data_IF_644979473058
#
_entry.id   IF_644979473058
#
_cell.length_a   1.000
_cell.length_b   1.000
_cell.length_c   1.000
_cell.angle_alpha   90.00
_cell.angle_beta   90.00
_cell.angle_gamma   90.00
#
_symmetry.space_group_name_H-M   'P 1'
#
loop_
_entity.id
_entity.type
_entity.pdbx_description
1 polymer ?
#
# COMPACT_ATOMS: atom_id res chain seq x y z
N UNK A 1 54.95 -14.77 -1.29
CA UNK A 1 54.23 -13.99 -0.22
C UNK A 1 52.97 -13.71 -1.18
N UNK A 2 53.12 -12.82 -1.92
CA UNK A 2 52.37 -12.57 -3.19
C UNK A 2 50.67 -13.24 -2.75
N UNK A 3 51.04 -14.75 -3.45
CA UNK A 3 49.83 -15.77 -3.34
C UNK A 3 49.06 -15.89 -2.35
N UNK A 4 49.67 -15.74 -1.05
CA UNK A 4 49.34 -16.02 0.31
C UNK A 4 48.47 -14.46 0.43
N UNK A 5 49.20 -13.02 0.19
CA UNK A 5 47.97 -11.59 0.33
C UNK A 5 46.97 -11.73 -0.79
N UNK A 6 47.44 -12.53 -1.93
CA UNK A 6 46.22 -12.11 -2.98
C UNK A 6 45.23 -13.58 -2.83
N UNK A 7 45.73 -14.58 -2.16
CA UNK A 7 44.00 -15.71 -1.44
C UNK A 7 43.70 -15.02 -0.19
N UNK A 8 44.55 -14.48 0.49
CA UNK A 8 43.58 -13.26 1.98
C UNK A 8 42.61 -12.72 1.11
N UNK A 9 42.95 -12.11 0.32
CA UNK A 9 42.26 -10.73 -0.17
C UNK A 9 41.10 -11.22 -0.54
N UNK A 10 41.19 -12.94 -1.85
CA UNK A 10 40.00 -13.17 -1.91
C UNK A 10 38.74 -13.56 -1.14
N UNK A 11 39.48 -14.13 -0.05
CA UNK A 11 38.65 -15.07 0.84
C UNK A 11 37.58 -13.87 1.46
N UNK A 12 38.48 -12.70 1.88
CA UNK A 12 37.78 -11.63 2.17
C UNK A 12 36.76 -10.84 1.52
N UNK A 13 36.57 -10.48 0.33
CA UNK A 13 35.83 -10.59 -0.90
C UNK A 13 34.73 -11.82 -1.20
N UNK A 14 35.21 -12.46 -0.38
CA UNK A 14 33.87 -14.17 -0.87
C UNK A 14 33.34 -13.73 0.34
N UNK A 15 33.64 -13.98 1.35
CA UNK A 15 33.00 -13.50 2.71
C UNK A 15 32.03 -12.15 2.47
N UNK A 16 32.82 -11.18 2.52
CA UNK A 16 32.04 -9.27 2.34
C UNK A 16 30.84 -9.58 1.52
N UNK A 17 31.18 -10.52 0.18
CA UNK A 17 29.63 -10.91 -0.86
C UNK A 17 28.56 -11.01 -0.32
N UNK A 18 29.30 -12.01 0.71
CA UNK A 18 28.15 -12.74 1.13
C UNK A 18 27.52 -12.68 2.24
N UNK A 19 28.31 -11.66 3.00
CA UNK A 19 27.28 -10.99 4.19
C UNK A 19 26.45 -9.94 3.23
N UNK A 20 27.21 -9.49 2.10
CA UNK A 20 26.18 -8.29 1.21
C UNK A 20 24.96 -8.96 0.79
N UNK A 21 24.93 -10.30 0.57
CA UNK A 21 23.77 -10.96 -0.30
C UNK A 21 22.55 -11.08 1.17
N UNK A 22 22.96 -11.61 2.29
CA UNK A 22 22.46 -11.63 3.54
C UNK A 22 21.67 -10.30 4.28
N UNK A 23 22.42 -9.35 3.61
CA UNK A 23 21.69 -7.85 4.36
C UNK A 23 22.53 -7.43 5.38
N UNK A 24 24.00 -8.27 5.64
CA UNK A 24 24.78 -8.02 6.75
C UNK A 24 25.77 -6.77 6.60
N UNK A 25 25.00 -5.71 6.44
CA UNK A 25 25.83 -4.38 5.81
C UNK A 25 27.02 -3.97 6.30
N UNK A 26 26.87 -4.07 8.11
CA UNK A 26 28.05 -3.70 8.90
C UNK A 26 29.30 -4.32 8.89
N UNK A 27 28.69 -5.90 8.99
CA UNK A 27 29.93 -6.90 8.76
C UNK A 27 30.71 -6.61 7.19
N UNK A 28 30.00 -6.48 5.82
CA UNK A 28 30.75 -6.54 4.83
C UNK A 28 31.37 -5.49 4.47
N UNK A 29 31.17 -4.27 5.13
CA UNK A 29 31.67 -3.28 5.33
C UNK A 29 33.36 -3.50 6.16
N UNK A 30 33.00 -4.05 6.80
CA UNK A 30 34.68 -4.31 7.67
C UNK A 30 35.04 -5.78 6.90
N UNK A 31 34.79 -6.33 5.91
CA UNK A 31 35.33 -7.51 5.49
C UNK A 31 35.95 -6.81 4.13
N UNK A 32 35.39 -5.93 3.79
CA UNK A 32 35.77 -4.88 2.34
C UNK A 32 36.41 -3.73 3.22
N UNK A 33 36.49 -3.41 3.56
CA UNK A 33 37.78 -2.10 4.47
C UNK A 33 38.96 -3.23 5.04
N UNK A 34 39.27 -4.64 5.21
CA UNK A 34 39.44 -4.99 5.55
C UNK A 34 40.61 -5.57 3.91
N UNK A 35 39.44 -6.04 3.05
CA UNK A 35 40.39 -6.32 1.93
C UNK A 35 40.52 -5.35 1.42
N UNK A 36 40.02 -4.20 1.52
CA UNK A 36 40.99 -2.72 0.76
C UNK A 36 42.41 -2.20 1.71
N UNK A 37 42.89 -2.72 2.35
CA UNK A 37 44.11 -3.09 3.03
C UNK A 37 44.74 -3.59 2.39
N UNK A 38 44.32 -4.93 2.05
CA UNK A 38 45.06 -5.93 1.62
C UNK A 38 45.16 -5.45 -0.15
N UNK A 39 44.15 -5.16 -0.79
CA UNK A 39 44.19 -4.69 -1.97
C UNK A 39 45.55 -3.77 -2.18
N UNK A 40 45.67 -2.61 -1.31
CA UNK A 40 46.74 -1.96 -1.46
C UNK A 40 48.22 -2.49 -1.48
N UNK A 41 48.38 -3.25 -0.53
CA UNK A 41 49.59 -3.93 -0.42
C UNK A 41 49.89 -4.96 -1.54
N UNK A 42 48.77 -5.56 -2.42
CA UNK A 42 49.22 -6.03 -3.45
C UNK A 42 49.61 -5.32 -4.40
N UNK A 43 49.24 -3.60 -4.15
CA UNK A 43 49.82 -2.86 -5.25
C UNK A 43 49.32 -2.92 -7.16
N UNK A 44 48.42 -3.70 -7.34
CA UNK A 44 47.24 -4.16 -8.30
C UNK A 44 46.38 -2.76 -8.24
N UNK A 45 46.33 -1.89 -9.23
CA UNK A 45 44.91 -0.84 -9.15
C UNK A 45 44.05 -1.99 -10.06
N UNK A 46 43.43 -2.66 -10.25
CA UNK A 46 42.45 -3.25 -10.70
C UNK A 46 41.56 -4.03 -9.67
N UNK A 47 42.50 -4.23 -8.43
CA UNK A 47 42.35 -5.05 -7.21
C UNK A 47 41.73 -3.77 -6.53
N UNK A 48 42.55 -2.86 -6.38
CA UNK A 48 41.81 -1.72 -5.85
C UNK A 48 40.88 -1.22 -6.07
N UNK A 49 40.56 -0.69 -7.25
CA UNK A 49 39.63 -0.03 -7.33
C UNK A 49 38.10 -0.92 -7.46
N UNK A 50 38.43 -2.53 -7.77
CA UNK A 50 37.16 -3.40 -7.66
C UNK A 50 36.62 -3.39 -6.13
N UNK A 51 37.69 -3.37 -5.34
CA UNK A 51 37.22 -3.31 -3.54
C UNK A 51 36.53 -1.95 -3.36
N UNK A 52 37.32 -0.82 -3.49
CA UNK A 52 36.64 0.58 -3.19
C UNK A 52 35.30 0.20 -3.85
N UNK A 53 34.78 -0.15 -5.39
CA UNK A 53 33.22 -0.04 -5.72
C UNK A 53 32.74 -0.85 -5.06
N UNK A 54 33.14 -2.06 -4.31
CA UNK A 54 32.22 -2.88 -3.21
C UNK A 54 31.82 -2.17 -2.23
N UNK A 55 33.05 -1.76 -1.70
CA UNK A 55 33.27 -0.71 -0.12
C UNK A 55 31.96 0.20 -0.26
N UNK A 56 32.42 1.15 -1.44
CA UNK A 56 31.12 1.94 -1.93
C UNK A 56 29.76 1.60 -2.03
N UNK A 57 29.48 0.54 -2.53
CA UNK A 57 28.25 -0.21 -2.51
C UNK A 57 27.24 -0.36 -0.78
N UNK A 58 28.41 -1.11 -0.63
CA UNK A 58 27.73 -0.87 0.77
C UNK A 58 27.17 0.14 1.90
N UNK A 59 28.37 1.16 1.71
CA UNK A 59 28.22 2.29 2.04
C UNK A 59 26.89 3.14 1.50
N UNK A 60 26.95 2.91 0.46
CA UNK A 60 24.80 3.29 -0.12
C UNK A 60 24.25 2.66 0.42
N UNK A 61 24.12 1.53 0.75
CA UNK A 61 22.72 0.55 1.56
C UNK A 61 22.91 1.35 3.23
N UNK A 62 24.19 1.48 3.54
CA UNK A 62 24.02 2.04 5.19
C UNK A 62 24.17 3.69 5.47
N UNK A 63 23.62 4.05 3.84
CA UNK A 63 23.64 5.78 4.13
C UNK A 63 24.83 6.40 3.98
N UNK A 64 25.99 6.26 4.11
CA UNK A 64 27.01 6.56 4.42
C UNK A 64 27.24 7.30 2.73
N UNK A 65 26.54 7.94 2.24
CA UNK A 65 26.69 8.85 0.96
C UNK A 65 28.01 9.93 0.43
N UNK A 66 27.99 10.18 1.19
CA UNK A 66 29.48 11.31 1.35
C UNK A 66 31.03 10.10 0.74
N UNK A 67 31.29 9.15 1.98
CA UNK A 67 32.27 7.98 2.05
C UNK A 67 31.54 6.98 0.43
N UNK A 68 30.73 6.97 0.17
CA UNK A 68 30.40 6.16 -1.34
C UNK A 68 30.62 7.00 -2.35
N UNK A 69 30.76 8.28 -2.48
CA UNK A 69 30.74 9.04 -3.75
C UNK A 69 32.36 9.04 -3.83
N UNK A 70 33.19 9.29 -2.58
CA UNK A 70 34.91 9.14 -2.79
C UNK A 70 35.20 8.07 -3.20
N UNK A 71 34.30 6.66 -2.76
CA UNK A 71 34.89 5.47 -3.03
C UNK A 71 34.67 5.31 -4.57
N UNK A 72 33.30 5.81 -5.04
CA UNK A 72 33.53 5.35 -6.29
C UNK A 72 34.36 6.63 -7.52
N UNK A 73 34.58 7.88 -6.73
CA UNK A 73 35.54 8.47 -7.59
C UNK A 73 36.83 8.14 -7.50
N UNK A 74 37.46 7.55 -6.63
CA UNK A 74 38.60 6.90 -6.52
C UNK A 74 38.76 5.88 -7.41
N UNK A 75 37.98 5.26 -7.44
CA UNK A 75 37.81 3.91 -8.04
C UNK A 75 37.59 3.82 -9.88
N UNK A 76 36.87 5.00 -9.79
CA UNK A 76 36.66 5.80 -11.02
C UNK A 76 38.17 6.38 -12.11
N UNK A 77 38.57 6.99 -10.92
CA UNK A 77 40.06 7.66 -11.49
C UNK A 77 41.02 6.68 -11.74
N UNK A 78 41.20 5.44 -10.65
CA UNK A 78 41.92 4.05 -10.70
C UNK A 78 41.39 3.86 -12.58
N UNK A 79 40.83 3.44 -12.59
CA UNK A 79 39.92 2.81 -13.65
C UNK A 79 40.40 3.36 -14.92
N UNK A 80 40.54 4.45 -15.01
CA UNK A 80 40.48 6.00 -16.17
C UNK A 80 41.87 5.70 -15.95
N UNK A 81 42.85 5.46 -15.62
CA UNK A 81 44.57 5.18 -15.97
C UNK A 81 44.74 3.83 -16.11
N UNK A 82 44.57 2.95 -15.37
CA UNK A 82 44.30 1.39 -16.35
C UNK A 82 43.79 1.62 -17.45
N UNK A 83 42.66 2.29 -18.10
CA UNK A 83 42.03 2.20 -19.40
C UNK A 83 40.66 0.88 -19.08
N UNK A 84 40.10 0.56 -18.00
CA UNK A 84 39.13 -0.30 -17.68
C UNK A 84 38.32 -0.07 -17.77
N UNK A 85 37.20 0.14 -19.12
CA UNK A 85 35.97 0.42 -19.89
C UNK A 85 35.14 -0.26 -18.45
N UNK A 86 34.83 -1.71 -18.08
CA UNK A 86 33.90 -1.82 -16.98
C UNK A 86 34.35 -1.36 -16.23
N UNK A 87 35.61 -1.57 -15.73
CA UNK A 87 35.29 -0.79 -13.78
C UNK A 87 35.01 1.04 -14.26
N UNK A 88 35.10 1.48 -15.17
CA UNK A 88 34.23 2.78 -15.38
C UNK A 88 32.75 2.83 -15.12
N UNK A 89 32.48 2.26 -16.13
CA UNK A 89 30.67 2.00 -16.43
C UNK A 89 30.44 1.51 -14.95
N UNK A 90 30.83 0.51 -14.15
CA UNK A 90 30.62 0.20 -12.99
C UNK A 90 30.91 1.15 -12.23
N UNK A 91 31.96 2.32 -11.96
CA UNK A 91 32.02 3.41 -10.74
C UNK A 91 30.98 4.40 -11.51
N UNK A 92 30.78 4.54 -12.43
CA UNK A 92 29.22 5.67 -12.82
C UNK A 92 28.41 5.12 -12.46
N UNK A 93 27.53 3.85 -12.59
CA UNK A 93 26.41 3.52 -11.65
C UNK A 93 26.83 3.68 -10.46
N UNK A 94 27.92 3.74 -9.84
CA UNK A 94 27.91 3.57 -8.38
C UNK A 94 27.20 5.09 -8.40
N UNK A 95 28.57 6.06 -8.62
CA UNK A 95 28.30 7.67 -8.64
C UNK A 95 26.55 8.08 -8.99
N UNK A 96 25.81 7.69 -10.05
CA UNK A 96 24.58 7.77 -10.44
C UNK A 96 23.78 7.11 -9.20
N UNK A 97 23.61 6.09 -8.57
CA UNK A 97 23.00 5.50 -7.43
C UNK A 97 23.39 6.45 -5.94
N UNK A 98 24.10 6.78 -6.19
CA UNK A 98 24.74 7.74 -4.77
C UNK A 98 23.79 9.23 -5.26
N UNK A 99 24.13 9.39 -6.07
CA UNK A 99 23.28 10.87 -6.38
C UNK A 99 21.54 10.66 -6.89
N UNK A 100 20.95 9.54 -7.01
CA UNK A 100 19.61 8.90 -6.69
C UNK A 100 19.49 9.02 -5.35
N UNK A 101 19.82 8.63 -4.42
CA UNK A 101 20.30 8.43 -3.16
C UNK A 101 19.79 9.92 -2.41
N UNK A 102 20.91 10.77 -2.85
CA UNK A 102 20.86 12.41 -2.36
C UNK A 102 19.79 13.00 -3.49
N UNK A 103 18.54 12.61 -4.32
CA UNK A 103 17.46 13.31 -4.99
C UNK A 103 18.25 14.04 -5.84
N UNK A 104 19.57 13.77 -6.49
CA UNK A 104 20.07 14.47 -7.41
C UNK A 104 20.04 13.78 -9.04
N UNK A 105 18.76 14.17 -9.30
CA UNK A 105 17.87 12.85 -10.05
C UNK A 105 18.93 13.57 -11.72
N UNK A 106 19.30 14.80 -11.82
CA UNK A 106 19.82 15.27 -13.22
C UNK A 106 21.01 14.53 -13.22
N UNK A 107 22.01 14.48 -11.86
CA UNK A 107 23.50 14.21 -12.23
C UNK A 107 23.47 12.60 -12.23
N UNK A 108 22.70 11.88 -11.72
CA UNK A 108 22.16 10.55 -11.74
C UNK A 108 21.88 10.26 -13.42
N UNK A 109 20.85 10.84 -13.48
CA UNK A 109 20.68 10.65 -15.26
C UNK A 109 22.30 10.97 -16.23
N UNK A 110 22.94 11.63 -15.76
CA UNK A 110 23.98 11.83 -16.58
C UNK A 110 25.17 10.80 -16.03
N UNK A 111 25.37 10.51 -15.27
CA UNK A 111 26.01 9.33 -14.67
C UNK A 111 25.41 7.86 -15.22
N UNK A 112 23.99 7.31 -15.21
CA UNK A 112 24.03 6.37 -16.08
C UNK A 112 24.31 6.73 -17.62
N UNK A 113 23.80 7.79 -17.94
CA UNK A 113 24.38 7.85 -19.80
C UNK A 113 26.10 7.42 -20.02
N UNK A 114 27.01 8.01 -18.67
CA UNK A 114 27.93 7.61 -18.90
C UNK A 114 28.60 6.40 -18.71
N UNK A 115 27.84 5.55 -17.72
CA UNK A 115 28.26 4.12 -17.46
C UNK A 115 28.18 3.33 -18.61
N UNK A 116 26.59 3.56 -19.60
CA UNK A 116 25.84 2.97 -20.78
C UNK A 116 27.10 3.03 -21.86
N UNK A 117 27.56 4.34 -22.15
CA UNK A 117 28.60 5.05 -23.02
C UNK A 117 29.85 3.86 -23.23
N UNK A 118 30.48 3.99 -21.86
CA UNK A 118 31.56 3.35 -21.54
C UNK A 118 31.75 1.95 -21.57
N UNK A 119 30.26 0.87 -21.10
CA UNK A 119 30.46 -0.44 -21.08
C UNK A 119 30.41 -1.14 -22.00
N UNK A 120 30.96 -1.71 -22.25
CA UNK A 120 31.96 -3.16 -23.14
C UNK A 120 31.08 -3.59 -23.77
N UNK A 121 31.18 -4.07 -24.64
CA UNK A 121 30.15 -4.59 -25.97
C UNK A 121 30.12 -6.56 -25.15
N UNK A 122 31.72 -6.71 -25.17
CA UNK A 122 32.73 -7.67 -24.50
C UNK A 122 31.76 -8.06 -22.78
N UNK A 123 30.94 -6.99 -22.26
CA UNK A 123 30.32 -7.55 -21.06
C UNK A 123 29.24 -8.25 -21.14
N UNK A 124 28.99 -7.88 -19.80
CA UNK A 124 27.18 -9.53 -19.70
C UNK A 124 26.42 -8.42 -20.52
N UNK A 125 25.46 -8.46 -21.13
CA UNK A 125 24.60 -7.52 -21.75
C UNK A 125 23.86 -7.29 -20.95
N UNK A 126 23.36 -8.43 -20.10
CA UNK A 126 22.10 -8.35 -19.30
C UNK A 126 22.15 -7.11 -17.93
N UNK A 127 23.64 -6.92 -17.85
CA UNK A 127 23.85 -5.39 -16.73
C UNK A 127 23.76 -4.23 -17.67
N UNK A 128 24.08 -4.04 -19.04
CA UNK A 128 23.89 -3.24 -19.57
C UNK A 128 22.41 -2.97 -19.62
N UNK A 129 21.41 -3.99 -19.62
CA UNK A 129 19.74 -3.72 -19.59
C UNK A 129 19.43 -3.03 -18.38
N UNK A 130 19.92 -4.08 -17.42
CA UNK A 130 19.77 -2.96 -15.49
C UNK A 130 20.01 -1.58 -15.59
N UNK A 131 21.45 -1.34 -16.25
CA UNK A 131 21.60 -0.05 -16.42
C UNK A 131 20.55 0.81 -17.00
N UNK A 132 19.84 0.62 -18.09
CA UNK A 132 19.10 0.87 -19.36
C UNK A 132 17.87 1.12 -18.27
N UNK A 133 17.74 0.24 -17.13
CA UNK A 133 16.31 0.36 -16.12
C UNK A 133 16.40 1.06 -15.64
N UNK A 134 17.54 1.22 -14.92
CA UNK A 134 17.62 1.92 -13.72
C UNK A 134 17.61 3.56 -14.53
N UNK A 135 18.40 4.14 -15.44
CA UNK A 135 18.50 4.91 -16.15
C UNK A 135 16.80 5.30 -16.51
N UNK A 136 15.90 4.54 -17.08
CA UNK A 136 14.68 4.76 -17.19
C UNK A 136 13.81 5.31 -16.01
N UNK A 137 14.37 4.37 -14.63
CA UNK A 137 13.23 5.16 -13.78
C UNK A 137 13.59 6.43 -13.21
N UNK A 138 15.15 6.68 -13.13
CA UNK A 138 15.24 7.92 -13.29
C UNK A 138 14.71 9.30 -13.95
N UNK A 139 14.66 8.65 -15.08
CA UNK A 139 13.65 9.71 -16.33
C UNK A 139 12.07 9.41 -15.72
N UNK A 140 11.91 8.29 -15.58
CA UNK A 140 10.28 8.60 -14.89
C UNK A 140 10.07 9.40 -14.28
N UNK A 141 10.88 9.61 -12.48
CA UNK A 141 11.08 10.35 -11.81
C UNK A 141 11.56 11.47 -11.74
N UNK A 142 11.58 12.23 -12.89
CA UNK A 142 12.16 13.33 -13.78
C UNK A 142 10.59 13.89 -14.28
N UNK A 143 9.85 12.77 -14.78
CA UNK A 143 8.74 12.93 -15.64
C UNK A 143 8.95 13.11 -17.03
N UNK A 144 10.36 12.71 -17.49
CA UNK A 144 10.70 12.78 -18.90
C UNK A 144 10.22 11.59 -19.50
N UNK A 145 8.96 11.33 -19.81
CA UNK A 145 8.19 10.16 -19.98
C UNK A 145 8.89 9.90 -21.66
N UNK A 146 9.26 10.54 -22.38
CA UNK A 146 9.86 9.81 -23.75
C UNK A 146 11.21 8.91 -23.44
N UNK A 147 12.02 9.74 -22.40
CA UNK A 147 13.02 9.20 -22.46
C UNK A 147 13.19 7.93 -21.43
N UNK A 148 12.56 8.03 -20.73
CA UNK A 148 11.87 6.82 -19.58
C UNK A 148 11.55 5.88 -20.78
N UNK A 149 10.72 5.47 -21.27
CA UNK A 149 9.81 4.90 -22.22
C UNK A 149 10.78 4.35 -22.96
N UNK A 150 12.01 5.18 -23.94
CA UNK A 150 13.33 4.86 -24.74
C UNK A 150 13.98 3.58 -23.87
N UNK A 151 14.37 4.26 -22.42
CA UNK A 151 15.62 3.32 -21.87
C UNK A 151 14.86 2.06 -21.56
N UNK A 152 13.69 1.90 -21.05
CA UNK A 152 12.70 0.50 -20.63
C UNK A 152 12.86 -0.08 -21.85
N UNK A 153 12.21 0.19 -23.70
CA UNK A 153 12.38 0.00 -23.88
C UNK A 153 13.91 -1.21 -24.80
N UNK A 154 15.08 -0.41 -24.83
CA UNK A 154 16.34 -0.90 -24.93
C UNK A 154 16.32 -2.08 -23.69
N UNK A 155 16.58 -1.82 -21.97
CA UNK A 155 16.77 -2.80 -21.87
C UNK A 155 15.68 -3.85 -22.06
N UNK A 156 14.59 -3.91 -22.19
CA UNK A 156 13.62 -5.26 -22.61
C UNK A 156 13.90 -5.75 -24.09
N UNK A 157 14.52 -4.83 -25.26
CA UNK A 157 15.03 -5.47 -25.95
C UNK A 157 16.31 -6.58 -25.53
N UNK A 158 16.86 -6.15 -24.53
CA UNK A 158 18.27 -6.95 -23.97
C UNK A 158 17.93 -7.91 -23.42
N UNK A 159 16.82 -7.95 -22.09
CA UNK A 159 16.58 -8.71 -21.60
C UNK A 159 15.55 -9.88 -22.49
N UNK A 160 15.02 -10.09 -23.56
CA UNK A 160 14.65 -10.58 -24.59
C UNK A 160 15.20 -11.43 -25.23
N UNK A 161 16.45 -10.42 -26.07
CA UNK A 161 17.84 -11.01 -27.02
C UNK A 161 18.73 -11.59 -26.10
N UNK A 162 18.65 -11.92 -24.68
CA UNK A 162 19.19 -13.20 -23.68
C UNK A 162 18.06 -14.32 -22.95
N UNK A 163 17.07 -14.14 -23.32
CA UNK A 163 15.92 -15.08 -22.95
C UNK A 163 15.44 -14.61 -21.34
N UNK A 164 16.01 -13.69 -20.69
CA UNK A 164 15.48 -13.33 -19.45
C UNK A 164 14.17 -12.96 -19.36
N UNK A 165 13.49 -13.82 -19.31
CA UNK A 165 11.76 -13.75 -19.26
C UNK A 165 11.39 -12.99 -17.78
N UNK A 166 12.26 -13.17 -17.04
CA UNK A 166 11.90 -12.19 -15.44
C UNK A 166 12.34 -11.01 -15.83
N UNK A 167 13.22 -10.23 -16.30
CA UNK A 167 13.45 -9.10 -16.61
C UNK A 167 12.67 -8.33 -17.42
N UNK A 168 12.13 -9.33 -18.48
CA UNK A 168 11.48 -8.98 -19.71
C UNK A 168 9.88 -8.29 -18.81
N UNK A 169 9.54 -9.04 -18.10
CA UNK A 169 8.01 -9.12 -17.31
C UNK A 169 8.30 -7.88 -16.01
N UNK A 170 9.23 -7.52 -15.36
CA UNK A 170 9.61 -6.68 -14.63
C UNK A 170 9.54 -5.06 -15.50
N UNK A 171 10.04 -5.11 -16.69
CA UNK A 171 9.98 -4.05 -17.57
C UNK A 171 9.15 -3.29 -18.23
N UNK A 172 7.98 -4.86 -18.27
CA UNK A 172 6.17 -4.35 -18.80
C UNK A 172 5.72 -3.62 -17.39
N UNK A 173 6.28 -4.06 -15.72
CA UNK A 173 5.48 -3.17 -14.79
C UNK A 173 6.17 -2.00 -14.97
N UNK A 174 7.04 -1.49 -15.20
CA UNK A 174 7.74 -0.53 -15.37
C UNK A 174 7.27 0.69 -16.24
N UNK A 175 7.05 -0.14 -17.25
CA UNK A 175 6.33 0.11 -18.97
C UNK A 175 4.53 0.63 -18.52
N UNK A 176 4.31 -0.41 -17.74
CA UNK A 176 3.07 0.04 -17.37
C UNK A 176 2.58 0.65 -16.54
N UNK A 177 3.17 1.14 -15.49
CA UNK A 177 3.26 1.88 -14.53
C UNK A 177 3.42 3.43 -15.11
N UNK A 178 4.45 3.35 -16.02
CA UNK A 178 4.82 4.80 -16.66
C UNK A 178 3.49 5.22 -17.90
N UNK A 179 2.84 4.47 -18.21
CA UNK A 179 1.73 4.41 -19.13
C UNK A 179 0.60 4.57 -18.14
N UNK A 180 0.78 4.25 -16.86
CA UNK A 180 -0.87 4.94 -15.78
C UNK A 180 -0.54 6.32 -15.54
N UNK A 181 0.91 6.63 -15.38
CA UNK A 181 1.62 7.72 -14.68
C UNK A 181 0.89 9.41 -15.95
N UNK A 182 1.29 8.64 -16.79
CA UNK A 182 0.70 9.49 -18.56
C UNK A 182 -0.87 9.41 -18.56
N UNK A 183 -1.82 8.86 -17.82
CA UNK A 183 -3.10 8.65 -17.90
C UNK A 183 -3.75 7.82 -19.19
N UNK A 184 -2.70 7.04 -19.79
CA UNK A 184 -2.72 5.85 -20.26
C UNK A 184 -3.45 4.71 -20.26
N UNK A 185 -4.46 4.67 -19.43
CA UNK A 185 -4.88 3.32 -18.87
C UNK A 185 -5.32 2.32 -19.55
N UNK A 186 -5.98 2.05 -20.38
CA UNK A 186 -5.85 1.39 -21.58
C UNK A 186 -4.33 0.65 -22.15
N UNK A 187 -3.65 1.34 -22.68
CA UNK A 187 -2.28 1.04 -22.51
C UNK A 187 -1.55 0.33 -21.76
N UNK A 188 -1.60 1.19 -20.22
CA UNK A 188 -1.29 -0.02 -18.90
C UNK A 188 -1.69 -1.38 -18.95
N UNK A 189 -3.31 -1.24 -19.05
CA UNK A 189 -4.03 -2.34 -18.87
C UNK A 189 -2.72 -3.88 -19.71
N UNK A 190 -2.55 -2.78 -20.64
CA UNK A 190 -2.47 -4.20 -22.00
C UNK A 190 -1.16 -4.47 -21.55
N UNK A 191 -0.03 -3.92 -21.02
CA UNK A 191 1.03 -4.24 -20.78
C UNK A 191 1.26 -5.27 -19.43
N UNK A 192 0.70 -4.49 -18.40
CA UNK A 192 0.92 -5.30 -17.87
C UNK A 192 -0.35 -6.71 -17.32
N UNK A 193 -0.89 -6.90 -18.75
CA UNK A 193 -2.06 -8.19 -18.83
C UNK A 193 -0.83 -9.28 -19.08
N UNK A 194 0.40 -8.49 -20.32
CA UNK A 194 1.64 -9.38 -20.61
C UNK A 194 2.41 -9.71 -19.57
N UNK A 195 2.76 -8.82 -18.98
CA UNK A 195 3.61 -9.28 -17.55
C UNK A 195 3.19 -10.04 -17.28
N UNK A 196 1.23 -10.26 -16.74
CA UNK A 196 1.20 -11.45 -15.82
C UNK A 196 1.18 -12.68 -16.57
N UNK A 197 1.28 -12.55 -18.00
CA UNK A 197 1.01 -13.74 -18.53
C UNK A 197 2.70 -14.26 -18.53
N UNK A 198 3.78 -13.39 -18.53
CA UNK A 198 5.40 -14.05 -18.33
C UNK A 198 5.60 -14.19 -16.94
N UNK A 199 4.88 -13.73 -16.11
CA UNK A 199 5.58 -14.40 -14.87
C UNK A 199 4.59 -15.56 -14.51
N UNK A 200 3.13 -15.73 -15.18
CA UNK A 200 2.52 -17.31 -15.31
C UNK A 200 3.56 -17.83 -15.65
N UNK A 201 4.24 -17.48 -16.73
CA UNK A 201 4.96 -19.12 -17.61
C UNK A 201 6.49 -19.46 -16.69
N UNK A 202 6.95 -18.34 -16.01
CA UNK A 202 8.04 -18.90 -15.50
C UNK A 202 7.67 -19.02 -13.93
N UNK A 203 6.37 -18.97 -13.71
CA UNK A 203 6.20 -19.64 -12.54
C UNK A 203 6.45 -18.81 -11.22
N UNK A 204 6.85 -17.23 -11.47
CA UNK A 204 7.20 -16.09 -10.27
C UNK A 204 5.78 -15.99 -9.75
N UNK A 205 5.43 -16.66 -8.82
CA UNK A 205 4.34 -16.07 -7.64
C UNK A 205 4.12 -15.27 -7.11
N UNK A 206 5.46 -14.20 -7.26
CA UNK A 206 5.43 -13.24 -6.15
C UNK A 206 4.63 -12.46 -7.25
N UNK A 207 5.91 -11.66 -8.58
CA UNK A 207 5.58 -11.02 -9.54
C UNK A 207 4.46 -10.86 -9.84
N UNK A 208 4.00 -12.55 -10.52
CA UNK A 208 2.62 -12.07 -10.44
C UNK A 208 1.53 -11.46 -9.43
N UNK A 209 1.37 -12.63 -8.52
CA UNK A 209 0.70 -11.54 -7.42
C UNK A 209 0.62 -9.71 -7.51
N UNK A 210 1.93 -9.83 -6.78
CA UNK A 210 2.23 -7.58 -7.22
C UNK A 210 1.75 -7.10 -8.42
N UNK A 211 1.78 -7.81 -9.71
CA UNK A 211 1.02 -7.21 -10.81
C UNK A 211 0.38 -7.59 -11.22
N UNK A 212 -1.02 -8.45 -10.64
CA UNK A 212 -2.38 -8.80 -10.47
C UNK A 212 -2.63 -7.23 -9.59
N UNK A 213 -2.21 -6.71 -8.10
CA UNK A 213 -2.44 -6.13 -7.38
C UNK A 213 -2.55 -4.49 -8.70
N UNK A 214 -1.00 -4.63 -9.11
CA UNK A 214 -1.17 -3.33 -10.40
C UNK A 214 -2.44 -2.98 -10.71
N UNK A 215 -2.73 -4.11 -11.62
CA UNK A 215 -3.91 -4.31 -12.74
C UNK A 215 -5.01 -3.74 -11.89
N UNK A 216 -5.27 -4.63 -10.76
CA UNK A 216 -6.74 -4.29 -9.87
C UNK A 216 -6.52 -2.91 -9.96
N UNK A 217 -5.47 -2.10 -9.05
CA UNK A 217 -5.39 -0.74 -9.13
C UNK A 217 -6.04 0.28 -10.37
N UNK A 218 -5.39 -0.39 -11.59
CA UNK A 218 -5.61 0.36 -12.67
C UNK A 218 -7.03 -0.02 -13.10
N UNK A 219 -7.57 -1.03 -12.97
CA UNK A 219 -9.15 -1.10 -13.13
C UNK A 219 -9.96 -0.53 -11.94
N UNK A 220 -9.36 -0.68 -11.05
CA UNK A 220 -10.19 0.65 -10.21
C UNK A 220 -10.71 1.62 -9.79
N UNK A 221 -9.25 2.69 -10.59
CA UNK A 221 -9.33 3.78 -11.10
C UNK A 221 -10.30 4.32 -12.50
N UNK A 222 -10.07 2.89 -13.26
CA UNK A 222 -11.68 3.19 -14.53
C UNK A 222 -12.71 2.53 -13.99
N UNK A 223 -13.32 2.87 -12.49
CA UNK A 223 -14.22 2.05 -12.28
C UNK A 223 -14.78 0.51 -12.35
N UNK A 224 -14.19 0.08 -13.12
CA UNK A 224 -14.03 -1.27 -13.55
C UNK A 224 -13.92 -2.22 -12.29
N UNK A 225 -14.95 -2.39 -11.44
CA UNK A 225 -14.61 -2.64 -9.89
C UNK A 225 -14.86 -3.91 -10.14
N UNK A 226 -15.29 -5.07 -10.94
CA UNK A 226 -15.46 -6.25 -11.15
C UNK A 226 -14.29 -7.23 -11.28
N UNK A 227 -13.58 -6.57 -12.83
CA UNK A 227 -12.06 -6.92 -13.54
C UNK A 227 -10.98 -6.29 -11.76
N UNK A 228 -10.96 -5.75 -11.21
CA UNK A 228 -10.54 -5.00 -10.10
C UNK A 228 -10.74 -6.56 -8.80
N UNK A 229 -11.81 -6.50 -8.81
CA UNK A 229 -11.80 -7.69 -8.05
C UNK A 229 -11.70 -8.96 -8.18
N UNK A 230 -11.69 -9.84 -9.27
CA UNK A 230 -11.32 -11.19 -9.99
C UNK A 230 -9.77 -10.59 -10.18
N UNK A 231 -8.84 -9.97 -10.76
CA UNK A 231 -7.60 -9.66 -10.15
C UNK A 231 -7.05 -10.25 -8.98
N UNK A 232 -7.84 -9.40 -7.69
CA UNK A 232 -7.24 -9.55 -6.81
C UNK A 232 -7.65 -10.52 -5.78
N UNK A 233 -9.02 -11.51 -6.18
CA UNK A 233 -9.37 -12.71 -5.84
C UNK A 233 -8.32 -13.93 -6.49
N UNK A 234 -7.72 -13.09 -7.50
CA UNK A 234 -6.81 -14.24 -8.36
C UNK A 234 -5.33 -14.52 -7.66
N UNK A 235 -4.63 -13.23 -7.40
CA UNK A 235 -3.66 -12.70 -6.20
C UNK A 235 -3.92 -13.86 -4.92
N UNK A 236 -5.19 -13.35 -4.21
CA UNK A 236 -5.33 -13.72 -2.81
C UNK A 236 -5.00 -15.99 -3.12
N UNK A 237 -5.79 -16.16 -4.13
CA UNK A 237 -5.47 -18.12 -4.29
C UNK A 237 -4.17 -18.05 -4.61
N UNK A 238 -3.05 -17.39 -5.65
CA UNK A 238 -1.98 -17.63 -5.54
C UNK A 238 -1.12 -17.50 -3.95
N UNK A 239 -1.40 -16.52 -3.30
CA UNK A 239 -0.71 -16.39 -2.20
C UNK A 239 -0.98 -17.40 -1.42
N UNK A 240 -2.36 -17.92 -0.99
CA UNK A 240 -2.50 -19.11 -0.29
C UNK A 240 -1.81 -20.67 -0.69
N UNK A 241 -1.57 -20.59 -1.96
CA UNK A 241 -0.99 -21.77 -2.75
C UNK A 241 0.26 -21.95 -2.11
N UNK A 242 0.78 -20.71 -1.93
CA UNK A 242 2.27 -20.42 -2.16
C UNK A 242 3.20 -20.06 -0.82
N UNK A 243 2.07 -19.35 0.63
CA UNK A 243 1.95 -19.45 1.17
C UNK A 243 2.83 -17.86 1.25
N UNK A 244 2.99 -17.06 0.69
CA UNK A 244 3.23 -15.81 0.50
C UNK A 244 2.46 -14.74 1.54
N UNK A 245 2.52 -14.89 2.57
CA UNK A 245 1.32 -14.48 3.34
C UNK A 245 1.62 -12.65 3.46
N UNK A 246 3.00 -12.03 3.36
CA UNK A 246 2.71 -10.77 3.03
C UNK A 246 2.15 -10.14 2.09
N UNK A 247 1.94 -10.54 1.03
CA UNK A 247 1.44 -10.20 -0.43
C UNK A 247 -0.52 -10.46 -0.09
N UNK A 248 -0.32 -11.78 0.63
CA UNK A 248 -1.76 -11.78 0.90
C UNK A 248 -2.35 -10.58 1.33
N UNK A 249 -1.72 -10.45 2.77
CA UNK A 249 -2.25 -9.38 3.26
C UNK A 249 -2.43 -8.33 2.97
N UNK A 250 -1.66 -7.39 1.48
CA UNK A 250 -1.71 -6.48 0.97
C UNK A 250 -3.00 -6.69 0.09
N UNK A 251 -3.22 -8.39 -0.43
CA UNK A 251 -4.14 -8.42 -1.79
C UNK A 251 -5.90 -8.53 -0.75
N UNK A 252 -5.57 -8.76 0.36
CA UNK A 252 -7.20 -8.76 1.43
C UNK A 252 -7.26 -7.09 1.72
N UNK A 253 -6.00 -6.26 2.06
CA UNK A 253 -6.63 -4.90 2.59
C UNK A 253 -7.37 -4.32 0.72
N UNK A 254 -7.03 -4.74 -0.26
CA UNK A 254 -7.47 -3.91 -1.26
C UNK A 254 -8.83 -4.51 -1.45
N UNK A 255 -8.88 -6.29 -1.40
CA UNK A 255 -10.23 -6.53 -1.61
C UNK A 255 -11.34 -5.86 -0.57
N UNK A 256 -10.84 -5.46 0.70
CA UNK A 256 -11.67 -4.47 1.37
C UNK A 256 -12.26 -3.39 1.08
N UNK A 257 -11.17 -2.85 0.24
CA UNK A 257 -11.67 -1.32 -0.15
C UNK A 257 -12.40 -1.40 -1.30
N UNK A 258 -12.00 -2.42 -2.18
CA UNK A 258 -13.21 -2.64 -2.85
C UNK A 258 -15.05 -3.26 -2.81
N UNK A 259 -14.87 -4.29 -1.68
CA UNK A 259 -16.20 -4.34 -1.30
C UNK A 259 -16.34 -3.12 -0.85
N UNK A 260 -15.77 -2.13 0.28
CA UNK A 260 -16.39 -1.26 0.70
C UNK A 260 -16.66 -0.24 -0.30
N UNK A 261 -16.27 0.07 -1.63
CA UNK A 261 -17.14 0.89 -2.63
C UNK A 261 -17.64 0.24 -2.92
N UNK A 262 -18.81 -1.09 -3.03
CA UNK A 262 -19.77 -2.29 -3.54
C UNK A 262 -20.23 -1.57 -2.31
N UNK A 263 -20.48 -1.12 -1.49
CA UNK A 263 -21.18 -1.17 -0.19
C UNK A 263 -21.78 -2.85 0.38
N UNK A 264 -20.69 -3.52 0.41
CA UNK A 264 -20.65 -4.81 0.96
C UNK A 264 -19.67 -4.73 2.00
N UNK A 265 -20.77 -4.16 3.32
CA UNK A 265 -19.49 -3.75 4.52
C UNK A 265 -19.23 -4.59 5.26
N UNK A 266 -19.94 -6.01 5.37
CA UNK A 266 -19.57 -7.41 5.77
C UNK A 266 -18.09 -8.20 5.32
N UNK A 267 -18.79 -7.75 3.79
CA UNK A 267 -16.82 -8.82 3.30
C UNK A 267 -16.11 -7.83 3.29
N UNK A 268 -16.02 -6.63 3.15
CA UNK A 268 -14.93 -6.16 3.34
C UNK A 268 -14.37 -6.22 4.93
N UNK A 269 -14.95 -5.61 5.48
CA UNK A 269 -14.73 -6.33 7.23
C UNK A 269 -14.08 -7.53 7.13
N UNK A 270 -14.32 -8.47 6.81
CA UNK A 270 -13.74 -10.10 6.90
C UNK A 270 -12.44 -9.98 6.08
N UNK A 271 -12.06 -9.34 4.79
CA UNK A 271 -11.24 -9.55 4.36
C UNK A 271 -10.14 -8.03 5.29
N UNK A 272 -10.49 -7.08 5.39
CA UNK A 272 -9.69 -6.26 6.42
C UNK A 272 -9.46 -7.06 7.28
N UNK A 273 -10.14 -7.97 8.35
CA UNK A 273 -9.54 -8.72 9.32
C UNK A 273 -8.58 -9.70 9.03
N UNK A 274 -8.80 -10.35 7.80
CA UNK A 274 -7.50 -11.39 7.10
C UNK A 274 -6.84 -10.58 7.29
N UNK A 275 -6.85 -9.32 6.48
CA UNK A 275 -5.52 -8.48 6.26
C UNK A 275 -4.77 -7.83 7.26
N UNK A 276 -5.69 -7.94 8.65
CA UNK A 276 -4.61 -7.06 9.87
C UNK A 276 -4.10 -8.84 10.53
N UNK A 277 -4.92 -9.54 10.40
CA UNK A 277 -3.88 -10.83 11.23
C UNK A 277 -3.36 -11.59 10.75
N UNK A 278 -2.83 -11.27 9.19
CA UNK A 278 -1.68 -11.84 8.25
C UNK A 278 -0.61 -10.84 8.20
N UNK A 279 -0.72 -9.49 8.55
CA UNK A 279 0.26 -8.28 8.30
C UNK A 279 1.51 -8.42 9.97
N UNK A 280 2.64 -8.19 9.50
CA UNK A 280 3.61 -8.48 10.20
C UNK A 280 4.40 -7.35 11.25
N UNK A 281 4.40 -6.05 10.66
CA UNK A 281 4.80 -4.83 10.87
C UNK A 281 3.42 -4.06 11.77
N UNK A 282 4.49 -3.68 13.08
CA UNK A 282 3.63 -2.41 13.55
C UNK A 282 3.74 -1.16 13.14
N UNK A 283 3.45 -0.82 11.92
CA UNK A 283 3.73 0.45 11.11
C UNK A 283 2.74 1.25 10.91
N UNK A 284 2.99 2.74 10.33
CA UNK A 284 1.34 3.19 9.47
C UNK A 284 0.59 2.41 8.88
N UNK A 285 0.69 1.33 8.12
CA UNK A 285 0.39 0.60 7.33
C UNK A 285 -1.03 -0.15 8.05
N UNK A 286 -0.37 -0.84 9.16
CA UNK A 286 -1.19 -1.95 10.59
C UNK A 286 -2.07 -0.32 11.15
N UNK A 287 -1.57 0.35 11.34
CA UNK A 287 -2.30 2.16 11.57
C UNK A 287 -3.60 2.40 11.36
N UNK A 288 -3.60 2.38 9.84
CA UNK A 288 -4.45 2.47 8.70
C UNK A 288 -5.22 1.26 8.58
N UNK A 289 -5.01 0.24 8.77
CA UNK A 289 -6.17 -1.15 8.88
C UNK A 289 -7.12 -1.17 10.10
N UNK A 290 -6.18 -0.42 11.27
CA UNK A 290 -7.39 -0.29 12.00
C UNK A 290 -8.00 0.75 12.41
N UNK A 291 -7.35 1.97 11.79
CA UNK A 291 -8.60 3.59 11.58
C UNK A 291 -9.30 2.54 10.62
N UNK A 292 -9.25 2.27 9.17
CA UNK A 292 -10.31 1.26 8.22
C UNK A 292 -10.95 0.49 8.98
N UNK A 293 -10.52 -0.29 9.61
CA UNK A 293 -12.05 -1.52 10.23
C UNK A 293 -12.77 -0.86 11.18
N UNK A 294 -12.30 -0.08 12.13
CA UNK A 294 -13.07 0.95 13.06
C UNK A 294 -14.47 1.85 12.47
N UNK A 295 -13.38 2.41 11.34
CA UNK A 295 -14.74 2.87 10.73
C UNK A 295 -15.83 2.24 9.65
N UNK A 296 -15.34 0.74 9.52
CA UNK A 296 -16.33 -0.22 8.79
C UNK A 296 -17.14 -0.31 10.04
N UNK A 297 -16.68 -0.81 11.35
CA UNK A 297 -17.66 -1.32 12.40
C UNK A 297 -18.01 0.22 13.06
N UNK A 298 -18.36 1.38 12.76
CA UNK A 298 -18.45 2.48 12.95
C UNK A 298 -19.92 2.55 12.35
N UNK A 299 -19.90 1.91 11.12
CA UNK A 299 -21.30 2.40 9.88
C UNK A 299 -22.27 1.02 10.07
N UNK A 300 -21.63 -0.33 10.27
CA UNK A 300 -22.02 -1.47 11.11
C UNK A 300 -22.76 -1.33 12.55
N UNK A 301 -22.40 -0.18 13.38
CA UNK A 301 -23.14 -0.13 14.08
C UNK A 301 -22.29 -0.36 15.56
N UNK A 302 -21.48 -1.26 15.32
CA UNK A 302 -20.60 -2.17 16.23
C UNK A 302 -19.55 -0.72 17.29
N UNK A 303 -20.48 -0.28 17.63
CA UNK A 303 -19.70 0.87 18.53
C UNK A 303 -18.63 0.47 19.50
N UNK A 304 -18.63 -0.65 20.04
CA UNK A 304 -17.59 -1.01 21.22
C UNK A 304 -16.40 -1.72 20.38
N UNK A 305 -16.65 -2.60 18.68
CA UNK A 305 -15.97 -2.65 18.40
C UNK A 305 -15.09 -1.66 17.24
N UNK A 306 -16.11 -0.32 17.07
CA UNK A 306 -15.31 0.98 16.36
C UNK A 306 -14.37 1.04 17.34
N UNK A 307 -14.72 1.99 18.70
CA UNK A 307 -13.85 2.16 19.77
C UNK A 307 -12.37 1.37 19.90
N UNK A 308 -12.74 -0.17 20.01
CA UNK A 308 -11.25 -0.74 20.41
C UNK A 308 -10.49 -0.46 19.04
N UNK A 309 -11.03 -0.65 18.21
CA UNK A 309 -9.87 -0.54 16.94
C UNK A 309 -9.34 0.96 16.56
N UNK A 310 -10.51 1.80 16.81
CA UNK A 310 -9.78 3.45 16.77
C UNK A 310 -8.71 3.09 18.23
N UNK A 311 -8.51 2.74 19.13
CA UNK A 311 -7.41 2.97 20.23
C UNK A 311 -6.53 2.31 19.60
N UNK A 312 -6.38 0.98 19.25
CA UNK A 312 -5.33 0.10 18.64
C UNK A 312 -4.71 1.21 17.78
N UNK A 313 -5.30 1.40 16.15
CA UNK A 313 -5.05 2.51 15.54
C UNK A 313 -4.21 3.89 16.09
N UNK A 314 -4.69 4.69 17.28
CA UNK A 314 -4.48 5.88 17.82
C UNK A 314 -2.85 5.40 18.56
N UNK A 315 -2.83 4.36 19.54
CA UNK A 315 -1.35 3.47 19.98
C UNK A 315 -0.46 4.00 18.47
N UNK A 316 -0.82 3.19 17.86
CA UNK A 316 0.20 3.10 16.63
C UNK A 316 0.61 4.38 15.66
N UNK A 317 -0.40 5.50 15.61
CA UNK A 317 -0.14 6.63 15.10
C UNK A 317 0.71 7.49 16.45
N UNK A 318 0.28 7.10 17.87
CA UNK A 318 0.87 8.00 18.79
C UNK A 318 2.60 7.69 18.46
N UNK A 319 2.72 6.34 18.41
CA UNK A 319 4.18 5.44 18.34
C UNK A 319 5.08 6.52 16.98
N UNK A 320 4.57 6.59 16.11
CA UNK A 320 4.81 6.56 14.76
C UNK A 320 5.30 8.69 14.38
N UNK A 321 4.28 9.44 15.86
CA UNK A 321 4.34 10.49 15.66
C UNK A 321 3.12 11.48 14.47
N UNK A 322 2.45 11.12 13.93
CA UNK A 322 1.52 11.38 12.94
C UNK A 322 0.66 11.94 13.82
N UNK A 323 1.25 13.26 14.12
CA UNK A 323 -0.13 14.53 14.46
C UNK A 323 -1.17 14.51 14.10
N UNK A 324 -0.99 14.60 12.36
CA UNK A 324 -2.82 15.04 11.97
C UNK A 324 -3.78 13.66 12.16
N UNK A 325 -3.12 12.44 12.14
CA UNK A 325 -4.27 11.00 11.77
C UNK A 325 -4.51 10.81 13.54
N UNK A 326 -3.48 11.00 14.57
CA UNK A 326 -3.84 11.28 16.09
C UNK A 326 -5.10 12.27 15.94
N UNK A 327 -5.00 13.51 15.13
CA UNK A 327 -6.41 13.74 15.27
C UNK A 327 -7.29 13.59 14.57
N UNK A 328 -7.33 12.72 13.65
CA UNK A 328 -8.79 12.56 12.61
C UNK A 328 -9.41 11.40 14.07
N UNK A 329 -8.36 10.62 14.62
CA UNK A 329 -9.08 9.42 15.34
C UNK A 329 -9.73 10.19 16.70
N UNK A 330 -8.81 11.00 17.10
CA UNK A 330 -9.76 11.44 18.33
C UNK A 330 -10.99 11.74 17.93
N UNK A 331 -11.40 13.20 16.39
CA UNK A 331 -12.68 13.44 16.54
C UNK A 331 -13.62 12.23 15.88
N UNK A 332 -13.15 10.97 15.34
CA UNK A 332 -13.97 10.48 15.43
C UNK A 332 -14.54 8.95 16.79
N UNK A 333 -13.57 9.21 17.72
CA UNK A 333 -13.88 8.88 18.87
C UNK A 333 -15.06 9.56 19.72
N UNK A 334 -14.62 10.72 19.39
CA UNK A 334 -15.82 11.76 19.69
C UNK A 334 -17.01 12.04 19.37
N UNK A 335 -17.18 11.90 17.84
CA UNK A 335 -18.36 11.30 17.42
C UNK A 335 -19.26 10.34 17.50
N UNK A 336 -18.17 9.09 18.08
CA UNK A 336 -18.57 7.81 18.42
C UNK A 336 -19.06 7.40 19.70
N UNK A 337 -18.80 8.33 20.87
CA UNK A 337 -18.66 8.73 22.33
C UNK A 337 -20.06 9.63 22.22
N UNK A 338 -20.28 10.98 21.68
CA UNK A 338 -21.38 11.69 21.45
C UNK A 338 -22.54 11.20 20.80
N UNK A 339 -22.67 9.46 19.95
CA UNK A 339 -23.27 9.26 19.42
C UNK A 339 -24.52 8.08 20.78
N UNK A 340 -23.06 7.34 21.25
CA UNK A 340 -23.41 6.35 22.28
C UNK A 340 -24.40 6.79 23.12
N UNK A 341 -23.98 8.57 23.47
CA UNK A 341 -24.53 9.04 24.75
C UNK A 341 -25.90 9.42 24.43
N UNK A 342 -26.34 9.73 23.07
CA UNK A 342 -27.19 10.23 21.78
C UNK A 342 -28.54 9.05 22.55
N UNK A 343 -27.92 7.75 21.94
CA UNK A 343 -28.52 6.23 22.05
C UNK A 343 -28.95 5.73 23.31
N UNK A 344 -28.18 6.07 24.72
CA UNK A 344 -28.52 5.87 25.83
C UNK A 344 -29.56 6.75 25.97
N UNK A 345 -29.22 8.20 25.99
CA UNK A 345 -30.80 9.32 26.13
C UNK A 345 -32.24 9.02 25.50
N UNK A 346 -32.02 8.45 24.01
CA UNK A 346 -33.05 7.77 23.41
C UNK A 346 -33.76 7.08 23.86
N UNK A 347 -32.98 6.03 24.55
CA UNK A 347 -33.35 5.06 25.24
C UNK A 347 -33.96 5.07 26.62
N UNK A 348 -33.75 5.98 27.57
CA UNK A 348 -34.15 6.35 28.62
C UNK A 348 -35.06 7.03 28.07
N UNK A 349 -35.24 8.14 27.30
CA UNK A 349 -36.41 8.86 27.07
C UNK A 349 -37.36 8.15 25.95
N UNK A 350 -37.15 6.77 25.88
CA UNK A 350 -38.13 5.91 25.13
C UNK A 350 -39.09 5.27 26.36
N UNK A 351 -37.99 5.01 27.27
CA UNK A 351 -38.87 4.01 28.62
C UNK A 351 -39.58 4.83 29.01
N UNK A 352 -39.11 6.10 29.29
CA UNK A 352 -40.36 7.44 30.21
C UNK A 352 -40.87 7.44 29.77
N UNK A 353 -41.39 7.77 28.41
CA UNK A 353 -42.83 8.02 27.09
C UNK A 353 -43.38 6.59 27.22
N UNK A 354 -42.70 5.72 27.60
CA UNK A 354 -43.60 4.39 27.68
C UNK A 354 -44.12 4.06 29.03
N UNK A 355 -43.41 4.25 30.09
CA UNK A 355 -43.51 4.20 31.49
C UNK A 355 -44.77 4.93 31.77
N UNK A 356 -45.03 6.80 30.78
CA UNK A 356 -45.87 7.29 31.24
C UNK A 356 -47.12 7.07 30.70
N UNK A 357 -47.13 6.78 29.53
CA UNK A 357 -48.55 5.91 28.60
C UNK A 357 -48.89 5.17 29.11
N UNK A 358 -48.36 4.21 30.05
CA UNK A 358 -49.09 2.95 31.33
C UNK A 358 -49.40 3.59 32.36
N UNK A 359 -48.71 4.45 33.01
CA UNK A 359 -49.00 4.89 35.05
C UNK A 359 -50.75 5.39 34.43
N UNK A 360 -51.26 4.23 35.36
CA UNK A 360 -52.42 4.37 35.75
C UNK A 360 -53.57 3.08 34.97
N UNK A 361 -53.37 2.43 34.36
CA UNK A 361 -53.91 1.56 33.91
C UNK A 361 -55.43 2.31 32.78
N UNK A 362 -54.78 3.49 32.60
CA UNK A 362 -55.53 4.07 31.28
C UNK A 362 -54.42 5.35 30.51
N UNK A 363 -54.39 4.93 29.65
CA UNK A 363 -53.14 5.21 28.66
C UNK A 363 -54.06 6.92 28.30
N UNK A 364 -52.79 7.85 28.69
CA UNK A 364 -52.73 8.97 28.52
C UNK A 364 -53.12 9.42 26.94
N UNK A 365 -54.28 10.13 26.22
CA UNK A 365 -53.86 10.39 24.99
C UNK A 365 -52.59 11.24 24.67
N UNK A 366 -52.83 12.46 25.52
CA UNK A 366 -51.14 13.16 24.83
C UNK A 366 -49.79 11.80 25.40
N UNK A 367 -49.97 11.57 26.11
CA UNK A 367 -48.18 10.24 26.07
C UNK A 367 -48.36 9.70 25.05
N UNK A 368 -49.06 9.10 24.49
CA UNK A 368 -49.44 8.00 23.45
C UNK A 368 -49.48 8.70 22.06
N UNK A 369 -49.85 9.48 21.67
CA UNK A 369 -49.16 11.31 20.59
C UNK A 369 -47.77 11.28 20.45
N UNK A 370 -47.81 11.25 21.93
CA UNK A 370 -45.44 12.22 22.36
C UNK A 370 -44.90 10.72 21.97
N UNK A 371 -45.37 9.59 22.37
CA UNK A 371 -44.97 8.57 22.10
C UNK A 371 -45.03 8.02 20.42
N UNK A 372 -45.98 7.66 19.43
CA UNK A 372 -46.27 7.67 18.27
C UNK A 372 -45.37 9.20 17.75
N UNK A 373 -45.38 10.39 17.83
CA UNK A 373 -44.39 11.10 17.15
C UNK A 373 -42.69 10.95 17.53
N UNK A 374 -42.30 10.14 18.60
CA UNK A 374 -41.09 9.97 18.87
C UNK A 374 -40.38 9.05 17.99
N UNK A 375 -41.24 7.94 17.72
CA UNK A 375 -41.17 6.35 16.94
C UNK A 375 -41.60 6.75 15.59
N UNK A 376 -42.09 8.45 15.66
CA UNK A 376 -42.35 9.04 13.88
C UNK A 376 -40.68 9.50 12.77
N UNK A 377 -40.13 9.98 14.11
CA UNK A 377 -39.01 11.21 13.92
C UNK A 377 -37.80 9.36 13.78
N UNK A 378 -37.94 8.87 14.68
CA UNK A 378 -36.63 7.35 14.44
C UNK A 378 -37.27 6.58 12.96
N UNK A 379 -38.05 6.69 12.44
CA UNK A 379 -38.90 5.96 10.78
C UNK A 379 -38.85 5.02 11.42
N UNK A 380 -39.45 4.51 12.58
CA UNK A 380 -39.76 3.65 12.68
C UNK A 380 -41.81 3.16 13.35
N UNK A 381 -42.19 3.52 11.57
CA UNK A 381 -43.84 3.76 11.49
C UNK A 381 -44.37 3.05 11.71
N UNK A 382 -44.23 1.71 12.13
CA UNK A 382 -45.05 0.55 12.31
C UNK A 382 -45.61 0.57 14.05
N UNK A 383 -44.68 1.09 15.54
CA UNK A 383 -44.57 1.43 16.42
C UNK A 383 -45.25 2.49 16.40
N UNK A 384 -45.05 3.49 15.24
CA UNK A 384 -46.13 5.08 15.55
C UNK A 384 -47.43 4.88 14.95
N UNK A 385 -47.46 4.19 14.18
CA UNK A 385 -49.25 3.66 13.45
C UNK A 385 -49.71 2.99 14.80
N UNK A 386 -49.20 2.56 15.62
CA UNK A 386 -49.97 1.50 16.75
C UNK A 386 -50.64 2.69 17.83
N UNK A 387 -49.52 3.15 17.99
CA UNK A 387 -49.94 4.02 19.38
C UNK A 387 -50.86 5.24 18.77
N UNK A 388 -50.68 5.55 17.42
CA UNK A 388 -51.19 7.12 17.19
C UNK A 388 -53.12 5.96 16.86
N UNK A 389 -53.05 5.10 16.12
CA UNK A 389 -54.30 3.92 16.20
C UNK A 389 -55.15 4.42 17.97
N UNK A 390 -54.29 3.81 19.06
CA UNK A 390 -54.75 3.66 20.43
C UNK A 390 -55.32 5.26 20.50
N UNK A 391 -54.48 5.75 20.34
CA UNK A 391 -54.39 7.48 20.76
C UNK A 391 -56.02 8.28 19.79
N UNK A 392 -56.06 7.41 18.80
CA UNK A 392 -57.16 7.59 17.98
C UNK A 392 -58.57 7.38 18.22
N UNK A 393 -58.91 6.16 18.82
CA UNK A 393 -59.78 5.15 19.91
C UNK A 393 -60.01 5.40 21.19
N UNK A 394 -58.79 6.04 21.81
CA UNK A 394 -59.26 6.64 23.11
C UNK A 394 -59.86 8.24 22.54
N UNK A 395 -59.39 8.70 21.71
CA UNK A 395 -59.76 10.09 21.33
C UNK A 395 -61.19 9.84 20.82
N UNK A 396 -61.82 9.19 20.33
CA UNK A 396 -63.32 9.03 19.61
C UNK A 396 -64.13 8.43 20.71
N UNK A 397 -63.23 7.66 22.10
CA UNK A 397 -64.36 7.35 23.35
C UNK A 397 -64.52 8.67 24.33
N UNK A 398 -63.51 9.46 24.14
CA UNK A 398 -63.53 10.77 25.24
C UNK A 398 -64.45 11.79 24.55
N UNK A 399 -64.81 11.68 23.21
CA UNK A 399 -65.63 12.54 22.17
C UNK A 399 -64.71 13.82 21.84
N UNK A 400 -63.23 13.91 22.02
CA UNK A 400 -62.18 14.78 21.38
C UNK A 400 -62.14 14.63 19.96
N UNK A 401 -61.56 16.26 19.25
CA UNK A 401 -61.56 16.27 17.83
C UNK A 401 -60.15 15.51 17.65
N UNK A 402 -60.57 14.41 16.74
CA UNK A 402 -59.29 13.38 16.25
C UNK A 402 -58.71 13.30 14.94
N UNK A 403 -58.93 14.70 14.63
CA UNK A 403 -59.26 14.79 13.18
C UNK A 403 -57.33 14.59 12.87
N UNK A 404 -56.69 15.70 13.61
CA UNK A 404 -54.97 16.20 13.47
C UNK A 404 -54.20 14.27 13.84
N UNK A 405 -55.10 13.70 14.82
CA UNK A 405 -54.71 12.37 14.64
C UNK A 405 -54.91 11.57 13.31
N UNK A 406 -55.92 11.41 12.72
CA UNK A 406 -56.38 10.97 11.76
C UNK A 406 -55.76 11.25 10.62
N UNK A 407 -55.17 12.35 10.04
CA UNK A 407 -54.49 13.06 8.80
C UNK A 407 -52.66 12.63 9.44
N UNK A 408 -52.07 12.30 10.39
CA UNK A 408 -50.97 11.53 11.11
C UNK A 408 -50.73 9.95 10.88
N UNK A 409 -52.44 9.41 10.91
CA UNK A 409 -52.08 7.84 10.66
C UNK A 409 -51.59 7.80 9.11
N UNK A 410 -52.99 8.37 8.66
CA UNK A 410 -53.07 8.66 6.73
C UNK A 410 -51.76 8.79 6.46
N UNK A 411 -50.85 9.70 7.25
CA UNK A 411 -49.27 10.39 6.65
C UNK A 411 -48.37 9.05 6.58
N UNK A 412 -48.66 8.12 7.77
CA UNK A 412 -47.64 7.69 8.43
C UNK A 412 -47.88 5.89 7.86
N UNK A 413 -49.23 5.72 7.52
CA UNK A 413 -49.61 4.31 6.12
C UNK A 413 -49.12 4.78 5.20
N UNK A 414 -48.76 5.92 4.40
CA UNK A 414 -48.54 6.28 3.23
C UNK A 414 -46.93 5.77 3.87
N UNK A 415 -46.07 5.92 4.28
CA UNK A 415 -44.46 5.55 4.40
C UNK A 415 -44.14 4.12 4.77
N UNK A 416 -45.40 3.40 4.95
CA UNK A 416 -45.22 1.42 5.09
C UNK A 416 -45.79 0.97 3.85
N UNK A 417 -46.34 1.70 3.15
CA UNK A 417 -46.91 0.91 1.48
C UNK A 417 -46.22 1.15 0.40
N UNK A 418 -45.10 2.43 0.38
CA UNK A 418 -44.18 3.22 -0.31
C UNK A 418 -42.57 1.86 0.01
N UNK A 419 -42.80 0.94 1.10
CA UNK A 419 -41.65 0.07 1.59
C UNK A 419 -41.83 -0.98 1.43
N UNK A 420 -42.87 -1.81 0.44
CA UNK A 420 -43.82 -3.04 -0.25
C UNK A 420 -43.27 -3.10 -1.53
#
# INVERSE_FOLDING_TARGET
MYDRELSAWRNLMEIGTQCLGEEQYLKAEDYFTQGLLKAYQLTVPEIVAFTLRLLATVRVRLGNLEFAEEGFKEALRICQEIQNAKGMAEAWAGLASVSVKKGMLQDAGRDYELSIAVYPSSSPPLRLGMLYADLGQVYATLKEWTMAKRAYTQAQEICRANGFSKGEGELDVLLGELCFQQGKRAEAAIILRHACQVFAQIADVIALSNTLQYLALLYFDQNEMRLAFECQQRAVALCLKFDTLNVFSESCFFLSKIEQFLENYGEAKYYLELSIRFYSAQDLDLALRYQSLAGLCFLSMDLAKAELYYLKALSLFESIEDDLRIGEVYEALTSLKELRENMVLSQEVQVELEDKAQLHGEFSLEALVRLAEFYEKRRNFRDALECYWKALEMGRYAEIATDWIETRVQRVSKHLRRKK
#
